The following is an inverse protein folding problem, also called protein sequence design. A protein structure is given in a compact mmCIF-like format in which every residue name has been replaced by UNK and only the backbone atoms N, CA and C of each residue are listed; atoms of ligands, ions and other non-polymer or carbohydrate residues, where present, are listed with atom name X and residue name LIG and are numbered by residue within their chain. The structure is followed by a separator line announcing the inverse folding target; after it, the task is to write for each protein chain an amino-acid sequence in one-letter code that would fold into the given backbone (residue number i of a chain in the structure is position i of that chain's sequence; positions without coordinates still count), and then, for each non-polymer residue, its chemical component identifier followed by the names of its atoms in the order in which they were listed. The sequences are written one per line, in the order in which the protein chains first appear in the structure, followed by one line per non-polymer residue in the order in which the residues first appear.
data_IF_859332650626
#
_entry.id   IF_859332650626
#
_cell.length_a   1.000
_cell.length_b   1.000
_cell.length_c   1.000
_cell.angle_alpha   90.00
_cell.angle_beta   90.00
_cell.angle_gamma   90.00
#
_symmetry.space_group_name_H-M   'P 1'
#
loop_
_entity.id
_entity.type
_entity.pdbx_description
1 polymer ?
#
# COMPACT_ATOMS: atom_id res chain seq x y z
N UNK A 1 -7.31 -44.29 -35.84
CA UNK A 1 -6.73 -42.92 -35.55
C UNK A 1 -7.54 -42.27 -34.94
N UNK A 2 -6.61 -42.15 -33.99
CA UNK A 2 -6.93 -41.09 -32.04
C UNK A 2 -6.39 -39.72 -32.20
N UNK A 3 -7.38 -38.40 -32.93
CA UNK A 3 -6.39 -37.47 -32.93
C UNK A 3 -6.12 -36.99 -31.44
N UNK A 4 -4.93 -36.63 -30.89
CA UNK A 4 -4.29 -36.19 -29.17
C UNK A 4 -4.73 -35.05 -29.46
N UNK A 5 -5.88 -34.20 -28.63
CA UNK A 5 -6.30 -32.81 -28.45
C UNK A 5 -5.60 -32.74 -27.46
N UNK A 6 -4.39 -31.55 -27.49
CA UNK A 6 -3.64 -31.04 -26.76
C UNK A 6 -4.08 -30.04 -26.05
N UNK A 7 -5.01 -29.84 -25.21
CA UNK A 7 -5.46 -28.95 -24.27
C UNK A 7 -4.28 -27.94 -24.57
N UNK A 8 -4.03 -26.88 -24.98
CA UNK A 8 -3.21 -25.55 -24.48
C UNK A 8 -4.23 -24.72 -23.77
N UNK A 9 -3.57 -24.76 -22.40
CA UNK A 9 -4.03 -23.55 -21.39
C UNK A 9 -3.78 -22.65 -21.93
N UNK A 10 -4.38 -21.44 -22.70
CA UNK A 10 -4.38 -19.78 -22.86
C UNK A 10 -4.49 -19.13 -21.29
N UNK A 11 -3.37 -19.10 -21.06
CA UNK A 11 -3.08 -17.94 -20.16
C UNK A 11 -3.95 -16.68 -20.26
N UNK A 12 -4.77 -16.31 -20.75
CA UNK A 12 -5.23 -14.67 -20.58
C UNK A 12 -5.05 -14.19 -19.42
N UNK A 13 -4.38 -12.93 -19.77
CA UNK A 13 -3.76 -12.07 -18.71
C UNK A 13 -5.43 -11.25 -18.39
N UNK A 14 -6.08 -11.40 -17.02
CA UNK A 14 -7.23 -10.55 -16.69
C UNK A 14 -6.78 -9.57 -15.69
N UNK A 15 -7.10 -8.51 -15.91
CA UNK A 15 -6.88 -6.86 -15.44
C UNK A 15 -7.46 -6.93 -13.80
N UNK A 16 -7.22 -7.07 -12.90
CA UNK A 16 -7.46 -6.55 -11.58
C UNK A 16 -8.44 -5.50 -11.64
N UNK A 17 -9.58 -6.01 -11.09
CA UNK A 17 -10.52 -4.36 -10.84
C UNK A 17 -10.62 -4.31 -9.44
N UNK A 18 -10.81 -3.07 -9.44
CA UNK A 18 -10.88 -2.38 -8.32
C UNK A 18 -11.51 -3.27 -7.04
N UNK A 19 -13.25 -3.89 -7.22
CA UNK A 19 -13.98 -4.56 -6.09
C UNK A 19 -13.57 -5.77 -5.77
N UNK A 20 -12.51 -6.73 -7.20
CA UNK A 20 -11.77 -7.82 -6.99
C UNK A 20 -10.71 -7.77 -5.47
N UNK A 21 -9.71 -6.71 -5.58
CA UNK A 21 -8.59 -6.06 -5.08
C UNK A 21 -9.25 -5.51 -3.57
N UNK A 22 -10.04 -4.94 -3.51
CA UNK A 22 -10.44 -4.40 -2.14
C UNK A 22 -11.41 -5.55 -1.54
N UNK A 23 -12.13 -6.60 -2.44
CA UNK A 23 -12.61 -7.47 -1.53
C UNK A 23 -11.42 -8.05 -0.65
N UNK A 24 -10.38 -9.21 -1.30
CA UNK A 24 -9.76 -9.54 -1.21
C UNK A 24 -8.86 -8.89 0.05
N UNK A 25 -8.10 -7.46 -0.31
CA UNK A 25 -7.72 -7.14 1.07
C UNK A 25 -8.62 -6.67 2.09
N UNK A 26 -9.71 -6.42 2.12
CA UNK A 26 -10.89 -6.08 3.40
C UNK A 26 -10.90 -7.66 3.97
N UNK A 27 -10.91 -8.71 3.39
CA UNK A 27 -10.80 -10.04 3.68
C UNK A 27 -9.35 -10.38 4.52
N UNK A 28 -8.60 -9.87 4.41
CA UNK A 28 -7.18 -10.50 5.04
C UNK A 28 -7.12 -9.06 5.94
N UNK A 29 -7.16 -8.16 5.89
CA UNK A 29 -7.33 -7.45 7.36
C UNK A 29 -8.42 -7.59 8.11
N UNK A 30 -9.69 -8.22 7.87
CA UNK A 30 -10.78 -8.81 8.81
C UNK A 30 -10.07 -9.91 9.64
N UNK A 31 -8.87 -10.96 8.58
CA UNK A 31 -8.77 -12.50 9.73
C UNK A 31 -7.50 -11.34 10.10
N UNK A 32 -7.11 -10.49 10.24
CA UNK A 32 -6.04 -9.66 11.07
C UNK A 32 -6.46 -8.96 12.19
N UNK A 33 -7.62 -8.51 12.73
CA UNK A 33 -8.17 -7.81 13.48
C UNK A 33 -7.81 -6.47 13.32
N UNK A 34 -7.67 -6.11 11.49
CA UNK A 34 -7.42 -4.69 11.05
C UNK A 34 -8.44 -4.16 10.23
N UNK A 35 -10.06 -4.49 10.82
CA UNK A 35 -11.00 -4.33 9.72
C UNK A 35 -10.99 -2.64 9.21
N UNK A 36 -10.85 -1.80 9.80
CA UNK A 36 -11.15 -0.50 9.81
C UNK A 36 -10.05 0.04 8.86
N UNK A 37 -8.64 -1.14 8.24
CA UNK A 37 -7.78 -0.53 7.21
C UNK A 37 -8.70 -0.13 5.80
N UNK A 38 -8.90 0.54 5.10
CA UNK A 38 -9.05 1.27 3.75
C UNK A 38 -8.06 1.43 2.93
N UNK A 39 -8.50 1.53 1.65
CA UNK A 39 -7.11 1.88 0.59
C UNK A 39 -7.03 3.34 1.06
N UNK A 40 -8.09 4.02 1.82
CA UNK A 40 -7.32 5.52 1.88
C UNK A 40 -6.86 5.54 3.20
N UNK A 41 -7.00 4.64 4.21
CA UNK A 41 -6.05 4.32 5.45
C UNK A 41 -4.44 4.14 4.86
N UNK A 42 -3.91 4.10 3.43
CA UNK A 42 -3.12 3.60 3.34
C UNK A 42 -2.65 4.95 2.33
N UNK A 43 -3.46 5.75 1.40
CA UNK A 43 -3.32 6.82 1.21
C UNK A 43 -2.74 7.86 2.35
N UNK A 44 -3.36 8.07 3.34
CA UNK A 44 -3.38 9.03 4.25
C UNK A 44 -1.94 8.71 4.69
N UNK A 45 -2.14 7.68 5.42
CA UNK A 45 -0.88 7.23 5.99
C UNK A 45 0.18 6.91 5.44
N UNK A 46 0.31 6.59 3.94
CA UNK A 46 1.89 7.47 3.37
C UNK A 46 2.35 8.74 3.00
N UNK A 47 1.53 9.94 2.97
CA UNK A 47 1.66 10.88 3.09
C UNK A 47 1.93 11.56 4.25
N UNK A 48 1.36 10.63 5.51
CA UNK A 48 1.74 10.96 7.13
C UNK A 48 2.90 10.38 7.42
N UNK A 49 3.41 9.41 7.18
CA UNK A 49 4.78 8.93 6.91
C UNK A 49 5.71 9.58 6.29
N UNK A 50 5.51 10.26 4.94
CA UNK A 50 6.72 10.83 4.06
C UNK A 50 7.02 12.07 4.86
N UNK A 51 5.58 12.51 5.36
CA UNK A 51 5.55 14.00 6.09
C UNK A 51 6.82 13.42 7.36
N UNK A 52 6.67 12.85 8.07
CA UNK A 52 7.37 12.57 9.45
C UNK A 52 8.85 12.53 9.26
N UNK A 53 9.24 11.75 7.54
CA UNK A 53 10.46 11.59 7.77
C UNK A 53 11.14 12.44 7.12
N UNK A 54 10.38 14.02 7.09
CA UNK A 54 10.68 14.89 6.24
C UNK A 54 11.07 15.34 4.65
N UNK A 55 10.27 14.33 4.33
CA UNK A 55 9.87 14.44 2.87
C UNK A 55 9.19 15.85 2.22
N UNK A 56 10.40 16.58 1.23
CA UNK A 56 9.27 18.11 0.96
C UNK A 56 8.28 17.71 0.44
N UNK A 57 7.18 18.98 0.86
CA UNK A 57 5.69 18.54 1.14
C UNK A 57 5.24 19.14 -0.74
N UNK A 58 6.11 19.47 -1.66
CA UNK A 58 6.05 20.01 -2.64
C UNK A 58 5.86 18.21 -3.75
N UNK A 59 6.94 17.65 -2.72
CA UNK A 59 7.05 15.77 -3.50
C UNK A 59 6.00 15.26 -3.24
N UNK A 60 4.94 15.07 -1.59
CA UNK A 60 4.36 14.49 -0.88
C UNK A 60 2.79 15.40 -1.61
N UNK A 61 2.88 16.41 -1.93
CA UNK A 61 1.50 16.56 -2.97
C UNK A 61 1.28 16.14 -4.63
N UNK A 62 2.94 16.34 -4.92
CA UNK A 62 2.95 15.54 -6.58
C UNK A 62 2.88 13.79 -6.48
N UNK A 63 2.96 13.13 -5.13
CA UNK A 63 2.81 11.43 -5.18
C UNK A 63 1.41 11.53 -4.53
N UNK A 64 0.80 12.08 -4.37
CA UNK A 64 -0.40 12.37 -3.67
C UNK A 64 -1.33 13.03 -4.86
N UNK A 65 -0.81 13.44 -5.78
CA UNK A 65 -1.82 14.39 -6.83
C UNK A 65 -3.08 15.59 -6.03
N UNK A 66 -2.22 16.40 -5.03
CA UNK A 66 -2.45 17.32 -4.28
C UNK A 66 -2.41 18.38 -5.35
N UNK A 67 -3.53 19.25 -5.45
CA UNK A 67 -3.41 20.37 -6.24
C UNK A 67 -3.66 21.68 -5.59
N UNK A 68 -4.69 21.56 -4.59
CA UNK A 68 -4.68 22.49 -2.96
C UNK A 68 -4.26 21.74 -1.74
N UNK A 69 -4.09 22.82 -1.01
CA UNK A 69 -3.59 22.33 0.63
C UNK A 69 -4.50 21.46 1.19
N UNK A 70 -5.81 20.87 0.67
CA UNK A 70 -6.22 19.81 1.38
C UNK A 70 -5.33 18.80 2.08
N UNK A 71 -4.07 18.17 1.99
CA UNK A 71 -3.44 17.29 1.89
C UNK A 71 -3.16 17.80 3.91
N UNK A 72 -3.15 19.03 4.31
CA UNK A 72 -3.08 19.42 5.55
C UNK A 72 -3.58 18.90 6.63
N UNK A 73 -4.95 17.88 6.22
CA UNK A 73 -5.77 17.52 6.97
C UNK A 73 -5.45 16.20 7.41
N UNK A 74 -4.54 15.72 6.47
CA UNK A 74 -4.15 13.96 6.64
C UNK A 74 -3.00 13.98 7.63
N UNK A 75 -2.14 16.08 7.69
CA UNK A 75 -0.81 15.30 8.03
C UNK A 75 -0.90 15.70 10.00
N UNK A 76 -0.31 14.43 10.61
CA UNK A 76 -0.40 14.32 11.87
C UNK A 76 1.32 14.16 12.37
N UNK A 77 1.30 15.34 13.39
CA UNK A 77 2.30 15.08 14.68
C UNK A 77 2.83 13.32 15.17
N UNK A 78 3.70 13.28 14.86
CA UNK A 78 3.94 11.40 15.24
C UNK A 78 5.43 12.17 16.25
N UNK A 79 5.17 11.13 17.08
CA UNK A 79 6.33 10.59 18.42
C UNK A 79 7.67 11.07 18.17
N UNK A 80 8.98 11.13 18.65
CA UNK A 80 10.20 10.57 18.11
C UNK A 80 10.44 8.96 18.13
N UNK A 81 9.52 8.63 19.39
CA UNK A 81 9.55 7.22 19.73
C UNK A 81 8.54 6.61 18.79
N UNK A 82 7.42 6.99 18.20
CA UNK A 82 7.08 6.30 17.01
C UNK A 82 7.91 6.66 15.68
N UNK A 83 7.88 7.49 15.46
CA UNK A 83 9.05 7.68 14.47
C UNK A 83 10.04 5.93 14.36
N UNK A 84 10.67 6.25 15.53
CA UNK A 84 11.76 5.26 15.57
C UNK A 84 11.53 3.91 15.79
N UNK A 85 10.66 3.56 16.56
CA UNK A 85 9.79 2.41 15.98
C UNK A 85 9.40 2.18 14.59
N UNK A 86 8.86 2.80 14.19
CA UNK A 86 8.70 2.93 12.24
C UNK A 86 9.75 3.00 11.48
N UNK A 87 11.00 3.48 11.48
CA UNK A 87 11.93 3.23 10.79
C UNK A 87 12.80 2.11 11.13
N UNK A 88 12.48 1.20 12.54
CA UNK A 88 13.15 -0.05 12.45
C UNK A 88 11.93 -0.74 11.85
N UNK A 89 11.01 -0.84 11.90
CA UNK A 89 10.18 -1.45 11.23
C UNK A 89 10.34 -1.45 9.58
N UNK A 90 10.72 -0.31 9.14
CA UNK A 90 11.06 -0.05 7.54
C UNK A 90 12.41 -0.80 7.43
N UNK A 91 13.55 -0.64 7.89
CA UNK A 91 14.72 -1.27 7.87
C UNK A 91 14.64 -2.98 8.03
N UNK A 92 13.64 -3.49 8.79
CA UNK A 92 13.67 -4.86 8.62
C UNK A 92 12.59 -5.40 7.93
N UNK A 93 11.71 -4.28 7.01
CA UNK A 93 11.29 -5.20 5.71
C UNK A 93 12.48 -5.10 4.57
N UNK A 94 13.23 -3.77 4.68
CA UNK A 94 13.90 -3.82 3.57
C UNK A 94 15.35 -4.85 3.52
N UNK A 95 15.33 -5.70 4.92
CA UNK A 95 16.37 -6.58 5.16
C UNK A 95 15.37 -7.90 5.04
N UNK A 96 14.43 -8.19 4.53
CA UNK A 96 13.54 -9.46 4.95
C UNK A 96 13.51 -8.84 2.76
N UNK A 97 13.54 -8.42 2.57
CA UNK A 97 13.05 -7.88 0.72
C UNK A 97 14.62 -8.10 0.28
N UNK A 98 15.61 -8.03 0.22
CA UNK A 98 16.41 -8.22 0.05
C UNK A 98 17.05 -9.95 0.11
N UNK A 99 16.41 -10.49 1.13
CA UNK A 99 16.76 -12.05 1.18
C UNK A 99 15.86 -12.86 0.61
N UNK A 100 15.35 -12.05 -0.65
CA UNK A 100 14.43 -12.92 -1.67
C UNK A 100 14.73 -12.63 -3.01
#
# INVERSE_FOLDING_TARGET
MRKNQKNYFKFNRVHLTKRVVCRKLDQIWKKRGCAEITGHSFWVGGASLRCAVGVPTDEICKLGRWISDCYKLYLREYSKADLATTLKLLSELEASWQRT
#
